data_IF_608994221817
#
_entry.id   IF_608994221817
#
_cell.length_a   1.000
_cell.length_b   1.000
_cell.length_c   1.000
_cell.angle_alpha   90.00
_cell.angle_beta   90.00
_cell.angle_gamma   90.00
#
_symmetry.space_group_name_H-M   'P 1'
#
loop_
_entity.id
_entity.type
_entity.pdbx_description
1 polymer ?
#
# COMPACT_ATOMS: atom_id res chain seq x y z
N UNK A 1 -22.27 20.21 78.28
CA UNK A 1 -22.75 19.30 77.62
C UNK A 1 -21.50 19.18 76.43
N UNK A 2 -21.77 18.10 76.18
CA UNK A 2 -20.82 17.30 74.69
C UNK A 2 -19.74 17.91 74.60
N UNK A 3 -18.23 17.77 74.46
CA UNK A 3 -17.08 17.32 73.33
C UNK A 3 -17.41 16.22 72.57
N UNK A 4 -16.58 16.58 71.23
CA UNK A 4 -15.89 15.16 70.88
C UNK A 4 -15.37 15.67 69.32
N UNK A 5 -14.46 15.73 69.99
CA UNK A 5 -13.50 15.77 68.73
C UNK A 5 -13.05 13.95 68.34
N UNK A 6 -13.59 13.47 67.40
CA UNK A 6 -13.19 12.61 66.89
C UNK A 6 -11.78 12.31 65.92
N UNK A 7 -10.73 11.55 66.48
CA UNK A 7 -9.25 11.13 66.01
C UNK A 7 -9.49 9.79 65.40
N UNK A 8 -9.16 9.64 64.06
CA UNK A 8 -8.20 8.26 63.91
C UNK A 8 -8.76 6.93 63.25
N UNK A 9 -7.95 6.43 62.23
CA UNK A 9 -6.53 5.81 62.46
C UNK A 9 -6.96 6.36 60.75
N UNK A 10 -5.53 6.02 59.79
CA UNK A 10 -4.23 5.49 60.02
C UNK A 10 -3.21 5.18 58.86
N UNK A 11 -1.64 5.21 58.83
CA UNK A 11 -0.77 4.62 57.72
C UNK A 11 -0.66 3.60 57.79
N UNK A 12 -0.57 3.11 56.42
CA UNK A 12 0.68 3.18 55.73
C UNK A 12 1.29 3.57 54.28
N UNK A 13 2.57 3.80 54.11
CA UNK A 13 3.28 4.18 52.62
C UNK A 13 3.37 3.15 51.84
N UNK A 14 3.36 3.18 50.53
CA UNK A 14 4.23 2.42 49.74
C UNK A 14 4.65 3.58 48.71
N UNK A 15 6.25 3.45 48.82
CA UNK A 15 7.28 3.92 47.83
C UNK A 15 7.53 3.16 47.03
N UNK A 16 7.80 4.14 45.71
CA UNK A 16 8.63 3.47 44.42
C UNK A 16 8.75 4.28 43.54
N UNK A 17 10.05 5.54 43.71
CA UNK A 17 11.02 5.17 43.58
C UNK A 17 12.04 4.98 42.40
N UNK A 18 12.20 5.68 41.77
CA UNK A 18 13.00 5.97 40.43
C UNK A 18 12.91 4.89 39.51
N UNK A 19 13.75 5.05 38.49
CA UNK A 19 14.35 4.70 37.19
C UNK A 19 14.25 5.52 35.96
N UNK A 20 15.31 6.28 36.01
CA UNK A 20 16.04 7.01 34.79
C UNK A 20 16.52 5.89 33.58
N UNK A 21 16.26 6.44 32.29
CA UNK A 21 16.95 5.45 31.28
C UNK A 21 17.10 6.65 29.64
N UNK A 22 18.27 7.67 29.57
CA UNK A 22 18.67 7.89 28.66
C UNK A 22 19.09 6.85 27.25
N UNK A 23 18.72 6.64 26.68
CA UNK A 23 20.14 6.06 25.33
C UNK A 23 20.08 6.99 24.14
N UNK A 24 20.24 8.04 23.55
CA UNK A 24 21.11 8.58 22.59
C UNK A 24 21.95 6.88 21.79
N UNK A 25 21.87 7.14 20.72
CA UNK A 25 22.67 5.86 19.54
C UNK A 25 22.21 6.96 18.43
N UNK A 26 23.73 7.84 18.29
CA UNK A 26 23.67 8.10 16.74
C UNK A 26 24.98 7.02 16.93
N UNK A 27 24.48 6.46 15.56
CA UNK A 27 25.64 5.47 14.42
C UNK A 27 25.21 6.15 13.29
N UNK A 28 26.61 6.75 12.72
CA UNK A 28 27.23 7.34 11.90
C UNK A 28 27.98 6.26 11.28
N UNK A 29 28.22 5.51 10.17
CA UNK A 29 28.91 5.09 9.63
C UNK A 29 29.08 5.48 7.92
N UNK A 30 29.96 6.12 7.71
CA UNK A 30 30.35 6.17 6.42
C UNK A 30 31.32 4.71 6.10
N UNK A 31 31.16 4.40 5.23
CA UNK A 31 31.65 4.85 3.48
C UNK A 31 32.58 3.48 3.13
N UNK A 32 32.67 3.48 1.95
CA UNK A 32 33.58 2.99 0.96
C UNK A 32 33.55 1.67 0.79
N UNK A 33 33.58 0.95 -0.53
CA UNK A 33 34.52 1.24 -1.66
C UNK A 33 33.64 0.06 -2.89
N UNK A 34 33.71 0.60 -3.62
CA UNK A 34 33.58 -0.28 -5.23
C UNK A 34 35.11 -1.09 -5.51
N UNK A 35 34.43 -2.16 -5.65
CA UNK A 35 35.45 -3.14 -6.64
C UNK A 35 34.37 -3.79 -7.56
N UNK A 36 34.87 -3.74 -8.87
CA UNK A 36 34.82 -4.77 -10.11
C UNK A 36 36.31 -5.81 -10.20
N UNK A 37 35.78 -6.38 -10.46
CA UNK A 37 36.72 -7.52 -11.37
C UNK A 37 36.24 -7.76 -12.93
N UNK A 38 37.38 -6.88 -13.64
CA UNK A 38 37.77 -7.34 -15.18
C UNK A 38 38.06 -9.22 -14.97
N UNK A 39 37.36 -9.49 -16.15
CA UNK A 39 37.71 -10.99 -16.17
C UNK A 39 37.64 -10.52 -18.18
N UNK A 40 38.43 -10.87 -19.12
CA UNK A 40 39.74 -11.25 -19.21
C UNK A 40 39.82 -12.48 -19.82
N UNK A 41 39.58 -12.09 -21.63
CA UNK A 41 39.41 -12.88 -22.50
C UNK A 41 39.60 -12.21 -23.87
N UNK A 42 40.65 -12.75 -24.27
CA UNK A 42 41.43 -12.29 -25.56
C UNK A 42 41.15 -13.46 -26.12
N UNK A 43 40.96 -14.00 -27.49
CA UNK A 43 41.42 -13.92 -28.70
C UNK A 43 40.86 -14.55 -29.62
N UNK A 44 41.20 -14.43 -31.44
CA UNK A 44 39.92 -14.50 -32.74
C UNK A 44 40.50 -15.89 -33.40
N UNK A 45 40.67 -15.81 -34.64
CA UNK A 45 39.23 -15.34 -35.72
C UNK A 45 38.95 -16.65 -36.17
N UNK A 46 37.73 -16.58 -37.00
CA UNK A 46 37.51 -16.95 -38.44
C UNK A 46 37.30 -16.29 -39.77
N UNK A 47 38.05 -15.72 -40.59
CA UNK A 47 37.87 -15.00 -42.03
C UNK A 47 36.94 -16.07 -42.50
N UNK A 48 36.40 -15.85 -43.13
CA UNK A 48 35.87 -16.57 -44.48
C UNK A 48 35.41 -15.31 -44.94
N UNK A 49 35.95 -14.79 -46.29
CA UNK A 49 35.69 -13.93 -47.47
C UNK A 49 35.54 -14.92 -48.21
N UNK A 50 33.57 -14.50 -48.67
CA UNK A 50 33.61 -15.75 -50.42
C UNK A 50 32.87 -15.07 -50.89
N UNK A 51 33.19 -15.00 -52.41
CA UNK A 51 32.53 -13.84 -53.10
C UNK A 51 31.94 -14.67 -54.14
N UNK A 52 30.98 -13.59 -54.89
CA UNK A 52 29.94 -13.19 -56.26
C UNK A 52 28.93 -14.41 -55.98
N UNK A 53 27.77 -14.18 -56.41
CA UNK A 53 27.02 -13.67 -57.92
C UNK A 53 25.41 -13.38 -57.56
N UNK A 54 25.45 -12.60 -58.55
CA UNK A 54 23.85 -12.00 -58.93
C UNK A 54 22.79 -12.67 -59.14
N UNK A 55 21.49 -11.92 -58.76
CA UNK A 55 20.52 -11.80 -59.42
C UNK A 55 18.93 -12.33 -59.21
N UNK A 56 18.46 -11.23 -59.29
CA UNK A 56 17.04 -11.74 -59.59
C UNK A 56 15.61 -11.81 -58.46
N UNK A 57 14.90 -10.76 -58.23
CA UNK A 57 13.31 -10.86 -58.06
C UNK A 57 12.30 -11.20 -56.55
N UNK A 58 11.57 -10.35 -56.26
CA UNK A 58 10.40 -10.18 -56.26
C UNK A 58 10.00 -10.50 -54.45
N UNK A 59 9.70 -9.76 -53.67
CA UNK A 59 9.37 -9.63 -52.36
C UNK A 59 8.45 -10.50 -51.68
N UNK A 60 7.99 -11.07 -50.77
CA UNK A 60 6.83 -11.68 -50.14
C UNK A 60 7.41 -11.43 -48.56
N UNK A 61 5.96 -11.31 -48.06
CA UNK A 61 5.81 -10.51 -47.14
C UNK A 61 6.07 -10.99 -45.55
N UNK A 62 6.67 -10.53 -44.73
CA UNK A 62 6.96 -10.78 -43.11
C UNK A 62 5.79 -11.11 -42.63
N UNK A 63 5.35 -11.96 -42.47
CA UNK A 63 4.06 -12.54 -41.17
C UNK A 63 4.80 -12.73 -40.08
N UNK A 64 5.09 -11.53 -39.58
CA UNK A 64 5.64 -11.51 -38.18
C UNK A 64 4.67 -11.42 -37.26
N UNK A 65 3.98 -12.55 -36.69
CA UNK A 65 3.22 -12.73 -35.75
C UNK A 65 3.96 -12.15 -34.43
N UNK A 66 3.58 -11.00 -34.10
CA UNK A 66 3.86 -10.66 -32.89
C UNK A 66 2.37 -10.75 -31.76
N UNK A 67 3.13 -11.33 -31.26
CA UNK A 67 2.19 -11.65 -30.10
C UNK A 67 1.85 -10.64 -29.90
N UNK A 68 0.85 -10.33 -29.59
CA UNK A 68 -0.33 -8.93 -29.38
C UNK A 68 0.02 -9.28 -27.70
N UNK A 69 0.84 -8.54 -27.49
CA UNK A 69 0.56 -8.40 -25.45
C UNK A 69 -1.00 -7.96 -25.78
N UNK A 70 -1.76 -8.02 -25.09
CA UNK A 70 -3.11 -7.39 -24.91
C UNK A 70 -2.61 -6.44 -24.22
N UNK A 71 -2.11 -5.02 -24.23
CA UNK A 71 -2.07 -3.55 -24.25
C UNK A 71 -3.41 -3.71 -23.09
N UNK A 72 -3.22 -3.18 -21.68
CA UNK A 72 -4.06 -3.11 -21.03
C UNK A 72 -4.95 -1.64 -21.26
N UNK A 73 -5.98 -1.80 -20.72
CA UNK A 73 -6.75 -0.48 -21.13
C UNK A 73 -6.22 0.45 -20.18
N UNK A 74 -6.06 1.34 -20.95
CA UNK A 74 -5.18 2.85 -20.48
C UNK A 74 -6.09 4.04 -20.32
N UNK A 75 -7.43 3.58 -20.20
CA UNK A 75 -8.63 4.81 -19.56
C UNK A 75 -9.06 3.50 -18.93
N UNK A 76 -8.83 3.75 -17.31
CA UNK A 76 -9.32 3.48 -15.78
C UNK A 76 -11.37 3.92 -15.91
N UNK A 77 -12.03 3.17 -15.85
CA UNK A 77 -13.50 3.55 -15.71
C UNK A 77 -13.58 3.45 -13.94
N UNK A 78 -13.69 4.67 -13.73
CA UNK A 78 -13.78 4.95 -11.90
C UNK A 78 -15.43 3.56 -11.74
N UNK A 79 -16.51 3.77 -12.36
CA UNK A 79 -17.43 3.25 -11.89
C UNK A 79 -17.65 1.77 -12.14
N UNK A 80 -16.83 1.39 -13.09
CA UNK A 80 -16.31 -0.18 -13.12
C UNK A 80 -15.83 -0.62 -11.54
N UNK A 81 -15.29 0.39 -11.16
CA UNK A 81 -14.02 -0.14 -10.08
C UNK A 81 -14.67 0.15 -8.81
N UNK A 82 -15.89 0.10 -8.91
CA UNK A 82 -17.36 0.79 -7.60
C UNK A 82 -17.73 -0.49 -7.43
N UNK A 83 -18.18 -1.08 -6.54
CA UNK A 83 -18.74 -2.32 -5.80
C UNK A 83 -19.94 -1.32 -4.93
N UNK A 84 -21.21 -1.14 -5.10
CA UNK A 84 -21.90 -0.34 -4.27
C UNK A 84 -22.54 -1.82 -3.63
N UNK A 85 -22.52 -3.01 -3.63
CA UNK A 85 -22.93 -4.21 -2.40
C UNK A 85 -22.10 -4.14 -1.69
N UNK A 86 -21.30 -3.67 -1.73
CA UNK A 86 -20.38 -3.35 -0.49
C UNK A 86 -20.09 -1.98 0.36
N UNK A 87 -20.18 -0.82 -0.41
CA UNK A 87 -20.21 -0.02 0.02
C UNK A 87 -19.04 0.95 -0.68
N UNK A 88 -18.65 0.22 -1.48
CA UNK A 88 -16.61 0.91 -2.17
C UNK A 88 -16.89 1.85 -2.98
N UNK A 89 -16.26 3.39 -2.97
CA UNK A 89 -16.90 3.46 -4.34
C UNK A 89 -15.22 4.19 -4.60
N UNK A 90 -15.25 4.44 -6.13
CA UNK A 90 -13.88 5.16 -6.47
C UNK A 90 -14.90 6.06 -7.40
N UNK A 91 -14.36 7.35 -6.76
CA UNK A 91 -14.94 8.58 -7.10
C UNK A 91 -13.80 9.09 -8.44
N UNK A 92 -12.59 8.97 -8.13
CA UNK A 92 -11.97 9.35 -9.84
C UNK A 92 -10.88 8.44 -9.58
N UNK A 93 -10.36 8.33 -10.80
CA UNK A 93 -9.09 7.70 -11.21
C UNK A 93 -8.48 8.77 -12.57
N UNK A 94 -7.21 8.98 -12.72
CA UNK A 94 -6.57 9.65 -13.51
C UNK A 94 -6.61 9.79 -15.05
N UNK A 95 -7.34 9.71 -15.84
CA UNK A 95 -6.99 9.73 -17.57
C UNK A 95 -5.53 9.56 -17.69
N UNK A 96 -5.75 8.99 -18.79
CA UNK A 96 -3.89 9.05 -20.03
C UNK A 96 -2.82 8.14 -18.89
N UNK A 97 -3.13 7.41 -17.68
CA UNK A 97 -2.35 6.61 -17.56
C UNK A 97 -1.85 5.81 -18.42
N UNK A 98 0.01 5.92 -18.38
CA UNK A 98 0.42 4.81 -19.20
C UNK A 98 0.39 3.44 -18.41
N UNK A 99 0.58 2.25 -19.46
CA UNK A 99 0.19 0.63 -19.27
C UNK A 99 1.16 1.11 -17.23
N UNK A 100 2.24 1.28 -17.25
CA UNK A 100 2.67 0.85 -16.25
C UNK A 100 2.09 1.57 -14.80
N UNK A 101 1.65 2.63 -14.76
CA UNK A 101 1.04 3.97 -14.29
C UNK A 101 -0.79 3.20 -13.71
N UNK A 102 -0.98 2.73 -14.69
CA UNK A 102 -2.64 2.10 -15.12
C UNK A 102 -2.54 0.90 -14.05
N UNK A 103 -1.31 0.65 -13.87
CA UNK A 103 -0.94 -1.49 -13.63
C UNK A 103 -0.81 -0.64 -11.83
N UNK A 104 0.30 0.12 -11.29
CA UNK A 104 0.55 0.99 -10.61
C UNK A 104 -0.82 1.41 -9.51
N UNK A 105 -1.70 2.03 -10.01
CA UNK A 105 -3.24 2.64 -9.47
C UNK A 105 -4.07 1.43 -9.48
N UNK A 106 -4.28 0.33 -10.08
CA UNK A 106 -5.08 -0.74 -10.30
C UNK A 106 -4.42 -1.43 -8.76
N UNK A 107 -3.10 -1.69 -8.60
CA UNK A 107 -2.17 -2.66 -7.42
C UNK A 107 -3.03 -1.55 -6.02
N UNK A 108 -3.08 -0.27 -6.10
CA UNK A 108 -3.20 0.60 -5.19
C UNK A 108 -4.70 0.39 -4.62
N UNK A 109 -5.60 -0.10 -5.96
CA UNK A 109 -6.98 -0.12 -5.62
C UNK A 109 -8.17 -1.32 -4.92
N UNK A 110 -6.42 -2.38 -5.69
CA UNK A 110 -6.86 -3.81 -4.92
C UNK A 110 -6.80 -3.69 -3.50
N UNK A 111 -5.34 -3.06 -3.40
CA UNK A 111 -5.84 -3.36 -1.67
C UNK A 111 -6.20 -2.21 -0.87
N UNK A 112 -7.02 -1.01 -0.98
CA UNK A 112 -8.17 -0.01 -0.52
C UNK A 112 -9.28 -1.11 -0.66
N UNK A 113 -9.69 -1.74 -1.58
CA UNK A 113 -10.69 -2.89 -1.79
C UNK A 113 -10.65 -3.87 -0.60
N UNK A 114 -9.54 -4.40 -0.47
CA UNK A 114 -9.38 -5.62 0.09
C UNK A 114 -9.25 -5.48 1.86
N UNK A 115 -9.17 -4.51 1.74
CA UNK A 115 -8.77 -3.81 3.25
C UNK A 115 -9.76 -3.58 4.19
N UNK A 116 -10.68 -2.90 3.20
CA UNK A 116 -12.06 -2.35 3.58
C UNK A 116 -13.19 -3.89 3.78
N UNK A 117 -13.30 -4.40 2.61
CA UNK A 117 -13.79 -6.18 2.82
C UNK A 117 -13.02 -6.51 3.85
N UNK A 118 -11.87 -6.34 4.02
CA UNK A 118 -11.41 -7.44 5.84
C UNK A 118 -11.78 -6.65 6.80
N UNK A 119 -12.03 -5.25 6.61
CA UNK A 119 -12.56 -4.87 8.34
C UNK A 119 -14.20 -5.00 7.92
N UNK A 120 -15.06 -4.91 7.12
CA UNK A 120 -16.29 -5.36 6.85
C UNK A 120 -16.10 -6.94 7.80
N UNK A 121 -16.21 -7.69 7.18
CA UNK A 121 -16.10 -9.21 7.24
C UNK A 121 -15.53 -9.63 8.53
N UNK A 122 -14.39 -8.85 9.29
CA UNK A 122 -13.70 -8.93 10.59
C UNK A 122 -13.44 -11.23 10.48
N UNK A 123 -13.21 -11.33 9.42
CA UNK A 123 -13.50 -13.21 9.88
C UNK A 123 -11.90 -14.07 9.97
N UNK A 124 -10.68 -13.12 9.97
CA UNK A 124 -9.81 -13.72 9.69
C UNK A 124 -9.08 -13.49 8.51
N UNK A 125 -9.67 -13.83 7.65
CA UNK A 125 -8.77 -14.03 6.16
C UNK A 125 -8.37 -12.80 5.41
N UNK A 126 -7.15 -13.12 5.12
CA UNK A 126 -6.14 -12.08 5.03
C UNK A 126 -5.51 -12.35 3.62
N UNK A 127 -5.47 -13.40 2.98
CA UNK A 127 -5.29 -13.62 1.85
C UNK A 127 -5.58 -12.47 0.76
N UNK A 128 -6.32 -11.72 0.63
CA UNK A 128 -6.87 -10.62 -0.36
C UNK A 128 -5.67 -9.52 0.25
N UNK A 129 -5.52 -9.06 0.89
CA UNK A 129 -4.40 -7.93 1.28
C UNK A 129 -3.15 -8.54 1.43
N UNK A 130 -3.00 -9.83 1.55
CA UNK A 130 -1.53 -10.45 1.43
C UNK A 130 -1.26 -10.18 0.02
N UNK A 131 -2.35 -10.43 -1.04
CA UNK A 131 -1.99 -10.67 -2.34
C UNK A 131 -1.76 -9.54 -3.21
N UNK A 132 -2.57 -8.35 -2.14
CA UNK A 132 -2.46 -6.54 -2.83
C UNK A 132 -1.22 -5.99 -1.64
N UNK A 133 -0.13 -6.41 -0.90
CA UNK A 133 0.28 -5.84 0.38
C UNK A 133 1.55 -6.20 0.34
N UNK A 134 2.25 -5.53 0.87
CA UNK A 134 4.08 -5.84 1.09
C UNK A 134 4.26 -4.88 2.15
N UNK A 135 5.75 -5.71 2.57
CA UNK A 135 6.88 -4.65 3.70
C UNK A 135 5.85 -3.93 5.02
N UNK A 136 6.05 -2.79 4.91
CA UNK A 136 5.78 -1.93 5.97
C UNK A 136 3.89 -2.15 5.88
N UNK A 137 3.69 -1.72 4.76
CA UNK A 137 1.90 -1.39 4.60
C UNK A 137 1.37 -2.67 5.40
N UNK A 138 2.05 -4.10 5.12
CA UNK A 138 1.36 -5.50 5.60
C UNK A 138 1.43 -5.81 7.12
N UNK A 139 2.64 -5.46 7.54
CA UNK A 139 2.87 -5.58 9.04
C UNK A 139 1.87 -4.60 9.69
N UNK A 140 1.79 -3.48 9.42
CA UNK A 140 1.26 -2.08 9.87
C UNK A 140 -0.54 -2.95 10.18
N UNK A 141 -0.86 -3.47 8.92
CA UNK A 141 -2.39 -3.58 8.77
C UNK A 141 -2.68 -4.91 9.44
N UNK A 142 -1.51 -5.67 9.51
CA UNK A 142 -1.75 -6.77 10.42
C UNK A 142 -1.38 -6.96 11.73
N UNK A 143 -1.45 -5.63 12.35
CA UNK A 143 -1.34 -4.98 13.44
C UNK A 143 -2.81 -4.41 14.18
N UNK A 144 -3.12 -3.73 12.97
CA UNK A 144 -4.56 -2.99 13.43
C UNK A 144 -5.69 -3.91 13.00
N UNK A 145 -5.65 -4.59 12.00
CA UNK A 145 -6.72 -5.65 12.16
C UNK A 145 -6.61 -6.37 13.36
N UNK A 146 -5.80 -6.70 13.87
CA UNK A 146 -5.82 -7.75 15.22
C UNK A 146 -6.20 -6.89 16.48
N UNK A 147 -5.89 -5.49 16.24
CA UNK A 147 -6.61 -4.71 17.33
C UNK A 147 -8.62 -4.20 17.15
N UNK A 148 -8.82 -4.42 15.68
CA UNK A 148 -10.25 -4.58 15.29
C UNK A 148 -10.82 -5.84 15.86
N UNK A 149 -10.11 -7.36 15.50
CA UNK A 149 -10.89 -8.42 16.02
C UNK A 149 -10.51 -8.74 17.45
N UNK A 150 -9.83 -8.48 18.24
CA UNK A 150 -9.90 -7.58 19.47
C UNK A 150 -10.75 -7.30 20.15
N UNK A 151 -11.42 -6.02 19.56
CA UNK A 151 -12.71 -5.22 20.03
C UNK A 151 -13.57 -5.70 19.57
N UNK A 152 -13.88 -6.97 18.31
CA UNK A 152 -14.91 -7.00 17.50
C UNK A 152 -15.70 -5.92 16.66
N UNK A 153 -15.21 -5.02 16.37
CA UNK A 153 -15.54 -3.37 15.95
C UNK A 153 -15.51 -3.64 14.21
N UNK A 154 -16.64 -4.65 13.51
CA UNK A 154 -16.72 -4.27 12.25
C UNK A 154 -16.88 -3.05 11.32
N UNK A 155 -16.08 -2.84 10.26
CA UNK A 155 -16.60 -1.41 9.91
C UNK A 155 -17.70 -1.54 8.85
N UNK A 156 -18.98 -0.49 9.14
CA UNK A 156 -20.13 -0.35 7.95
C UNK A 156 -19.99 0.89 7.61
N UNK A 157 -20.93 1.60 6.43
CA UNK A 157 -20.54 2.42 6.09
C UNK A 157 -20.53 2.52 4.45
N UNK A 158 -19.86 3.61 3.78
CA UNK A 158 -19.55 3.52 2.53
C UNK A 158 -17.70 3.88 2.79
N UNK A 159 -16.53 3.27 1.72
CA UNK A 159 -15.57 3.82 1.77
C UNK A 159 -15.52 4.50 0.63
N UNK A 160 -15.16 5.84 0.56
CA UNK A 160 -14.45 6.37 -1.30
C UNK A 160 -13.48 6.60 -1.27
N UNK A 161 -12.97 6.72 -2.48
CA UNK A 161 -11.50 6.73 -2.67
C UNK A 161 -11.40 7.88 -4.08
N UNK A 162 -10.42 8.11 -4.12
CA UNK A 162 -9.82 9.28 -5.34
C UNK A 162 -8.62 9.09 -5.38
N UNK A 163 -8.36 8.70 -6.59
CA UNK A 163 -6.61 8.32 -7.08
C UNK A 163 -6.28 9.85 -7.72
N UNK A 164 -5.47 10.57 -7.01
CA UNK A 164 -5.17 12.18 -7.90
C UNK A 164 -3.80 12.09 -8.72
N UNK A 165 -2.83 11.31 -8.49
CA UNK A 165 -1.82 11.05 -9.40
C UNK A 165 -1.18 9.47 -9.26
N UNK A 166 -0.44 9.48 -9.96
CA UNK A 166 0.64 8.47 -10.25
C UNK A 166 1.65 8.81 -10.77
N UNK A 167 3.15 8.40 -10.03
CA UNK A 167 4.39 8.83 -10.38
C UNK A 167 4.63 7.77 -10.81
N UNK A 168 5.49 7.50 -11.80
CA UNK A 168 6.36 6.39 -11.64
C UNK A 168 7.87 6.52 -10.66
N UNK A 169 8.50 6.02 -10.18
CA UNK A 169 9.69 6.36 -9.76
C UNK A 169 10.57 5.69 -10.17
N UNK A 170 10.37 4.15 -10.74
CA UNK A 170 11.22 3.54 -11.33
C UNK A 170 10.40 2.15 -12.05
N UNK A 171 11.17 1.38 -12.70
CA UNK A 171 10.41 0.29 -13.32
C UNK A 171 9.45 -0.46 -12.22
N UNK A 172 9.71 -0.36 -11.36
CA UNK A 172 9.43 -1.30 -10.19
C UNK A 172 8.71 -0.93 -9.30
N UNK A 173 9.22 0.55 -8.95
CA UNK A 173 8.34 1.00 -8.04
C UNK A 173 7.39 2.67 -8.78
N UNK A 174 6.55 2.83 -7.88
CA UNK A 174 5.46 3.85 -7.77
C UNK A 174 4.97 4.69 -6.98
N UNK A 175 4.76 6.15 -6.91
CA UNK A 175 3.90 7.02 -5.77
C UNK A 175 2.35 7.31 -6.72
N UNK A 176 1.56 6.63 -5.46
CA UNK A 176 0.02 7.29 -5.93
C UNK A 176 -0.65 8.10 -5.11
N UNK A 177 -0.56 8.97 -5.68
CA UNK A 177 -1.30 10.12 -4.36
C UNK A 177 -2.76 9.57 -4.30
N UNK A 178 -3.35 9.80 -2.93
CA UNK A 178 -4.86 9.37 -2.83
C UNK A 178 -5.36 10.06 -1.63
N UNK A 179 -6.79 10.44 -1.70
CA UNK A 179 -7.62 10.64 -0.98
C UNK A 179 -8.55 9.47 -0.27
N UNK A 180 -8.75 9.37 0.81
CA UNK A 180 -9.75 8.24 0.95
C UNK A 180 -10.65 9.20 2.45
N UNK A 181 -11.99 9.26 1.66
CA UNK A 181 -12.93 9.25 2.51
C UNK A 181 -13.60 8.56 3.20
N UNK A 182 -13.54 8.86 4.41
CA UNK A 182 -13.78 7.75 5.55
C UNK A 182 -15.07 8.34 6.50
N UNK A 183 -15.58 9.54 5.94
CA UNK A 183 -16.46 10.11 6.93
C UNK A 183 -17.87 9.28 6.94
N UNK A 184 -18.30 8.27 6.27
CA UNK A 184 -19.31 7.82 5.98
C UNK A 184 -18.75 6.29 6.79
N UNK A 185 -17.88 5.87 7.37
CA UNK A 185 -17.29 4.55 8.04
C UNK A 185 -17.76 4.70 9.57
N UNK A 186 -17.94 3.84 10.18
CA UNK A 186 -18.52 3.79 11.34
C UNK A 186 -18.24 2.03 11.62
N UNK A 187 -17.39 1.73 12.92
CA UNK A 187 -17.08 0.92 13.78
C UNK A 187 -18.47 0.38 14.56
N UNK A 188 -19.05 -0.78 13.98
CA UNK A 188 -20.04 -1.72 14.90
C UNK A 188 -19.55 -2.90 15.80
N UNK A 189 -19.61 -3.28 16.91
CA UNK A 189 -19.64 -4.48 17.84
C UNK A 189 -20.56 -5.30 17.34
N UNK A 190 -20.36 -6.74 17.74
CA UNK A 190 -21.06 -7.59 17.23
C UNK A 190 -22.62 -7.81 17.50
N UNK A 191 -22.88 -7.01 18.58
CA UNK A 191 -24.49 -6.76 19.05
C UNK A 191 -24.43 -5.53 18.05
N UNK A 192 -24.13 -4.98 17.29
CA UNK A 192 -24.46 -3.60 16.03
C UNK A 192 -24.60 -2.62 16.90
N UNK A 193 -24.03 -2.18 18.37
CA UNK A 193 -23.81 -1.13 18.68
C UNK A 193 -22.45 -0.15 18.00
N UNK A 194 -23.36 0.79 17.45
CA UNK A 194 -22.13 2.03 17.50
C UNK A 194 -21.00 1.99 18.49
N UNK A 195 -19.56 1.90 18.35
CA UNK A 195 -18.67 2.25 18.78
C UNK A 195 -17.27 2.71 18.38
N UNK A 196 -17.94 3.45 17.21
CA UNK A 196 -16.67 4.24 16.10
C UNK A 196 -16.27 5.53 17.42
N UNK A 197 -14.97 5.54 16.85
CA UNK A 197 -14.34 6.45 17.86
C UNK A 197 -14.43 7.85 17.41
N UNK A 198 -14.81 8.83 17.78
CA UNK A 198 -15.86 10.46 17.48
C UNK A 198 -14.46 10.84 16.78
N UNK A 199 -12.79 10.81 16.64
CA UNK A 199 -11.80 11.04 15.94
C UNK A 199 -11.73 10.92 14.65
N UNK A 200 -12.41 9.53 14.24
CA UNK A 200 -11.93 8.75 12.95
C UNK A 200 -12.50 8.97 11.51
N UNK A 201 -13.63 9.52 11.80
CA UNK A 201 -14.70 10.13 10.52
C UNK A 201 -13.61 11.21 10.28
N UNK A 202 -13.21 11.01 9.47
CA UNK A 202 -12.23 12.24 8.31
C UNK A 202 -12.05 11.80 7.43
N UNK A 203 -12.05 12.44 6.33
CA UNK A 203 -10.93 12.47 5.13
C UNK A 203 -9.44 12.46 5.50
N UNK A 204 -8.56 11.28 4.43
CA UNK A 204 -7.44 11.23 4.47
C UNK A 204 -6.59 11.71 3.59
N UNK A 205 -5.34 11.84 3.40
CA UNK A 205 -4.61 12.08 2.18
C UNK A 205 -3.12 10.93 2.31
N UNK A 206 -3.08 10.18 1.45
CA UNK A 206 -2.04 9.09 1.92
C UNK A 206 -1.17 9.69 0.40
N UNK A 207 0.43 9.46 0.53
CA UNK A 207 1.31 9.02 -0.33
C UNK A 207 1.53 7.83 0.01
N UNK A 208 1.64 6.59 -1.37
CA UNK A 208 1.47 5.31 -1.44
C UNK A 208 2.51 4.71 -2.10
N UNK A 209 3.64 4.25 -1.36
CA UNK A 209 4.58 3.45 -2.47
C UNK A 209 3.88 1.92 -2.82
N UNK A 210 3.83 1.90 -4.14
CA UNK A 210 3.62 0.53 -4.77
C UNK A 210 4.56 -0.18 -5.58
N UNK A 211 4.45 -1.18 -5.21
CA UNK A 211 5.87 -1.96 -5.75
C UNK A 211 5.68 -3.30 -6.72
N UNK A 212 6.44 -3.51 -7.71
CA UNK A 212 6.46 -4.36 -8.30
C UNK A 212 7.10 -5.56 -7.70
N UNK A 213 5.97 -6.76 -6.94
CA UNK A 213 6.81 -7.79 -6.58
C UNK A 213 6.10 -8.98 -7.03
N UNK A 214 6.69 -9.76 -7.03
CA UNK A 214 6.25 -11.10 -7.36
C UNK A 214 5.16 -10.91 -9.06
N UNK A 215 5.68 -9.90 -9.89
CA UNK A 215 4.75 -10.06 -10.92
C UNK A 215 3.23 -8.97 -10.67
N UNK A 216 3.16 -8.55 -9.34
CA UNK A 216 1.86 -7.78 -9.12
C UNK A 216 2.56 -6.77 -8.61
N UNK A 217 1.74 -5.26 -8.95
CA UNK A 217 2.24 -4.32 -8.18
C UNK A 217 1.09 -4.48 -6.43
N UNK A 218 2.38 -4.15 -4.87
CA UNK A 218 1.58 -4.29 -4.20
C UNK A 218 1.90 -2.84 -3.32
N UNK A 219 0.88 -2.76 -2.27
CA UNK A 219 1.46 -1.72 -1.55
C UNK A 219 2.25 -2.01 -0.69
N UNK A 220 3.31 -0.97 -0.59
CA UNK A 220 4.22 -1.35 0.45
C UNK A 220 4.88 -0.37 1.34
N UNK A 221 3.90 0.88 1.44
CA UNK A 221 3.85 1.82 2.83
C UNK A 221 2.68 2.65 2.55
N UNK A 222 2.51 3.24 3.19
CA UNK A 222 1.39 4.46 3.20
C UNK A 222 2.06 5.94 4.09
N UNK A 223 1.88 6.63 3.30
CA UNK A 223 2.82 8.23 4.38
C UNK A 223 1.53 8.83 4.43
N UNK A 224 0.75 9.33 5.71
CA UNK A 224 -0.30 10.48 6.25
C UNK A 224 0.17 11.41 5.63
N UNK A 225 -0.05 12.01 4.64
CA UNK A 225 0.02 13.59 4.44
C UNK A 225 -0.70 14.78 4.89
N UNK A 226 -1.94 14.52 5.60
CA UNK A 226 -2.76 15.24 6.67
C UNK A 226 -4.31 14.31 6.41
N UNK A 227 -4.87 15.16 7.25
CA UNK A 227 -6.38 14.57 7.59
C UNK A 227 -7.47 16.17 7.38
N UNK A 228 -8.23 15.53 6.50
CA UNK A 228 -9.30 17.27 6.20
C UNK A 228 -8.81 18.38 4.92
N UNK A 229 -7.42 17.77 4.27
CA UNK A 229 -7.08 18.52 3.11
C UNK A 229 -7.47 17.60 2.01
N UNK A 230 -7.91 17.36 1.94
CA UNK A 230 -8.94 16.94 0.75
C UNK A 230 -10.37 16.56 1.56
#
# INVERSE_FOLDING_TARGET
MARSLVHLPGRPRLASALGAGALAASLALAGCSSSSPKGGGTIPPLHTAGASTASTTAPVASGGASSKASAAPTTLDAQKLTDESIGYYVDFVPQRLDTTQTQAALGYLAYDRATWEAYRDLDGDLSAVEASTTGAALENYRKTYREAQESGGREVGTSRVTVMSVEIQSDSEAAVDVCSDQTQIKQVSESGKDITQPDWRHKHSYLVSVKLTDGAWKVASLEKKGTDIC
#
